data_IF_145463494699
#
_entry.id   IF_145463494699
#
_cell.length_a   1.000
_cell.length_b   1.000
_cell.length_c   1.000
_cell.angle_alpha   90.00
_cell.angle_beta   90.00
_cell.angle_gamma   90.00
#
_symmetry.space_group_name_H-M   'P 1'
#
loop_
_entity.id
_entity.type
_entity.pdbx_description
1 polymer ?
#
# COMPACT_ATOMS: atom_id res chain seq x y z
N UNK A 1 15.95 8.70 -5.99
CA UNK A 1 15.16 8.11 -5.48
C UNK A 1 14.37 8.97 -4.37
N UNK A 2 12.96 9.25 -4.14
CA UNK A 2 12.44 9.92 -3.40
C UNK A 2 11.87 9.33 -2.51
N UNK A 3 12.20 10.02 -1.15
CA UNK A 3 11.57 9.32 -0.04
C UNK A 3 9.77 9.40 0.18
N UNK A 4 8.97 8.56 0.48
CA UNK A 4 7.56 8.79 0.50
C UNK A 4 6.86 8.39 1.63
N UNK A 5 5.93 8.95 2.23
CA UNK A 5 4.77 7.58 3.45
C UNK A 5 3.46 7.81 2.51
N UNK A 6 2.88 6.45 2.32
CA UNK A 6 2.01 6.42 1.82
C UNK A 6 0.74 6.45 2.54
N UNK A 7 -0.26 6.90 2.90
CA UNK A 7 -1.66 6.84 3.37
C UNK A 7 -2.66 6.60 2.95
N UNK A 8 -3.51 5.46 3.01
CA UNK A 8 -4.73 5.24 1.70
C UNK A 8 -5.49 4.32 2.56
N UNK A 9 -6.81 3.91 1.86
CA UNK A 9 -7.48 2.91 2.29
C UNK A 9 -7.75 1.59 1.40
N UNK A 10 -6.79 0.98 1.31
CA UNK A 10 -7.12 0.15 0.46
C UNK A 10 -7.69 -1.04 0.00
N UNK A 11 -7.93 -0.01 -1.33
CA UNK A 11 -9.19 -1.13 -2.30
C UNK A 11 -8.08 -2.41 -3.12
N UNK A 12 -9.08 -2.23 -4.19
CA UNK A 12 -8.36 -3.38 -5.35
C UNK A 12 -7.17 -2.24 -5.72
N UNK A 13 -7.35 -0.91 -6.38
CA UNK A 13 -6.76 -0.30 -7.14
C UNK A 13 -5.33 0.41 -5.94
N UNK A 14 -5.51 0.99 -4.92
CA UNK A 14 -4.74 1.50 -3.90
C UNK A 14 -3.99 0.21 -3.61
N UNK A 15 -3.72 -0.99 -3.67
CA UNK A 15 -3.20 -2.26 -3.60
C UNK A 15 -2.26 -2.56 -5.03
N UNK A 16 -2.92 -2.45 -5.65
CA UNK A 16 -2.15 -2.16 -6.81
C UNK A 16 -1.26 -1.39 -7.30
N UNK A 17 -1.24 0.00 -6.62
CA UNK A 17 -0.51 1.19 -6.60
C UNK A 17 0.35 1.27 -5.53
N UNK A 18 0.95 0.51 -4.54
CA UNK A 18 1.43 0.54 -3.67
C UNK A 18 2.39 -0.79 -4.37
N UNK A 19 1.96 -1.80 -5.09
CA UNK A 19 2.62 -2.91 -5.25
C UNK A 19 4.00 -2.03 -6.53
N UNK A 20 2.97 -0.95 -7.25
CA UNK A 20 4.26 0.00 -8.19
C UNK A 20 4.83 0.33 -7.49
N UNK A 21 4.57 1.37 -6.41
CA UNK A 21 5.18 1.85 -5.66
C UNK A 21 6.82 1.81 -4.98
N UNK A 22 6.48 0.68 -4.67
CA UNK A 22 7.84 -0.18 -3.69
C UNK A 22 8.34 -0.98 -4.75
N UNK A 23 7.82 -1.50 -6.23
CA UNK A 23 8.63 -2.00 -7.16
C UNK A 23 9.70 -0.62 -7.79
N UNK A 24 9.24 0.51 -8.01
CA UNK A 24 9.60 1.62 -8.44
C UNK A 24 11.05 1.82 -7.93
N UNK A 25 12.10 2.02 -9.12
CA UNK A 25 13.11 2.46 -8.87
C UNK A 25 13.35 3.98 -8.28
N UNK A 26 12.60 4.86 -8.33
CA UNK A 26 12.24 6.09 -8.10
C UNK A 26 11.95 6.53 -6.91
N UNK A 27 11.22 5.77 -6.42
CA UNK A 27 10.59 5.87 -5.20
C UNK A 27 11.17 4.96 -3.96
N UNK A 28 11.28 4.98 -2.64
CA UNK A 28 11.58 4.61 -1.74
C UNK A 28 10.40 4.75 -0.94
N UNK A 29 9.85 3.93 -0.27
CA UNK A 29 8.40 3.36 0.22
C UNK A 29 8.98 3.27 1.59
N UNK A 30 9.27 4.52 2.41
CA UNK A 30 9.60 4.55 3.86
C UNK A 30 8.41 3.67 4.73
N UNK A 31 7.05 4.47 4.78
CA UNK A 31 6.03 3.10 4.97
C UNK A 31 4.93 3.80 4.31
N UNK A 32 4.07 2.49 5.06
CA UNK A 32 2.69 2.58 4.45
C UNK A 32 1.44 2.66 5.72
N UNK A 33 0.37 3.58 5.49
CA UNK A 33 -0.58 3.96 6.73
C UNK A 33 -1.72 3.33 6.47
N UNK A 34 -2.75 2.73 7.03
CA UNK A 34 -4.02 2.57 6.40
C UNK A 34 -4.83 3.18 7.14
N UNK A 35 -6.16 4.09 6.38
CA UNK A 35 -6.92 4.97 6.61
C UNK A 35 -8.40 4.17 6.29
N UNK A 36 -9.55 4.70 7.11
CA UNK A 36 -10.75 4.46 6.45
C UNK A 36 -10.96 4.82 5.57
N UNK A 37 -11.50 4.20 4.49
CA UNK A 37 -12.55 5.07 3.16
C UNK A 37 -13.45 4.33 2.24
N UNK A 38 -13.10 3.88 1.24
CA UNK A 38 -13.54 3.16 0.12
C UNK A 38 -13.55 1.74 0.86
N UNK A 39 -12.64 1.13 1.93
CA UNK A 39 -12.65 0.15 2.79
C UNK A 39 -12.66 0.67 4.16
N UNK A 40 -13.44 -0.13 5.16
CA UNK A 40 -13.05 -0.10 6.23
C UNK A 40 -11.37 -0.12 6.59
N UNK A 41 -11.31 0.36 7.80
CA UNK A 41 -9.32 0.12 8.08
C UNK A 41 -9.27 -1.37 8.50
N UNK A 42 -9.95 -2.37 8.81
CA UNK A 42 -9.60 -3.61 9.50
C UNK A 42 -9.81 -4.34 7.93
N UNK A 43 -10.60 -3.97 6.96
CA UNK A 43 -10.13 -4.56 5.22
C UNK A 43 -9.37 -4.35 4.56
N UNK A 44 -9.04 -2.65 4.60
CA UNK A 44 -7.76 -2.26 4.22
C UNK A 44 -6.41 -2.52 4.14
N UNK A 45 -6.36 -3.23 5.74
CA UNK A 45 -4.86 -3.32 6.21
C UNK A 45 -4.79 -5.01 6.34
N UNK A 46 -6.05 -5.61 6.21
CA UNK A 46 -5.91 -7.15 6.07
C UNK A 46 -5.51 -7.09 4.45
N UNK A 47 -5.61 -6.16 3.66
CA UNK A 47 -5.31 -6.00 1.88
C UNK A 47 -4.28 -5.91 2.03
N UNK A 48 -3.50 -4.88 2.55
CA UNK A 48 -1.86 -4.69 2.73
C UNK A 48 -1.43 -6.35 3.07
N UNK A 49 -1.85 -6.57 4.30
CA UNK A 49 -1.02 -7.80 4.68
C UNK A 49 -1.18 -9.08 4.05
N UNK A 50 -2.16 -9.51 3.06
CA UNK A 50 -2.20 -9.93 1.93
C UNK A 50 -1.46 -9.84 0.82
N UNK A 51 -1.24 -8.04 0.17
CA UNK A 51 -0.47 -8.21 -0.57
C UNK A 51 1.17 -8.48 -0.36
N UNK A 52 2.10 -8.39 0.78
CA UNK A 52 2.96 -8.30 1.62
C UNK A 52 2.84 -9.90 1.19
N UNK A 53 2.08 -11.07 1.30
CA UNK A 53 2.14 -12.24 1.93
C UNK A 53 2.67 -13.18 0.32
N UNK A 54 1.85 -11.81 -0.55
CA UNK A 54 2.06 -12.87 -1.57
C UNK A 54 3.44 -11.98 -2.67
N UNK A 55 4.05 -11.19 -1.59
CA UNK A 55 5.56 -10.35 -2.70
C UNK A 55 4.84 -9.67 -3.47
N UNK A 56 3.27 -8.48 -3.05
CA UNK A 56 3.32 -7.40 -3.90
C UNK A 56 4.13 -6.10 -3.73
N UNK A 57 4.34 -6.24 -2.27
CA UNK A 57 4.79 -5.15 -1.83
C UNK A 57 6.29 -5.90 -1.28
#
# INVERSE_FOLDING_TARGET
MRKVIIDCDPGIDDTLALSLAVKSPDIEVVAITVVCGNVPVDIGTQNVECAEMFGAL
#
